data_IF_933276571353
#
_entry.id   IF_933276571353
#
_cell.length_a   1.000
_cell.length_b   1.000
_cell.length_c   1.000
_cell.angle_alpha   90.00
_cell.angle_beta   90.00
_cell.angle_gamma   90.00
#
_symmetry.space_group_name_H-M   'P 1'
#
loop_
_entity.id
_entity.type
_entity.pdbx_description
1 polymer ?
#
# COMPACT_ATOMS: atom_id res chain seq x y z
N UNK A 1 -6.28 -13.63 15.67
CA UNK A 1 -7.13 -13.03 14.63
C UNK A 1 -6.54 -13.34 13.74
N UNK A 2 -6.92 -14.62 12.98
CA UNK A 2 -6.40 -14.32 11.58
C UNK A 2 -7.26 -13.88 10.57
N UNK A 3 -7.51 -12.50 10.40
CA UNK A 3 -8.55 -12.14 9.00
C UNK A 3 -8.06 -12.51 8.16
N UNK A 4 -8.93 -13.56 7.90
CA UNK A 4 -9.22 -14.51 6.01
C UNK A 4 -8.78 -13.33 5.16
N UNK A 5 -7.74 -13.32 4.13
CA UNK A 5 -7.06 -12.31 3.07
C UNK A 5 -8.81 -13.29 2.04
N UNK A 6 -9.62 -11.90 1.87
CA UNK A 6 -10.60 -12.41 1.01
C UNK A 6 -10.11 -12.01 -0.82
N UNK A 7 -11.17 -12.08 -1.48
CA UNK A 7 -10.50 -12.00 -2.88
C UNK A 7 -10.72 -10.44 -3.45
N UNK A 8 -11.24 -9.80 -2.62
CA UNK A 8 -11.37 -8.39 -2.79
C UNK A 8 -10.09 -7.85 -2.05
N UNK A 9 -9.76 -8.13 -1.06
CA UNK A 9 -8.57 -7.46 -0.57
C UNK A 9 -7.35 -8.10 -1.99
N UNK A 10 -7.64 -9.15 -2.38
CA UNK A 10 -6.15 -9.68 -3.75
C UNK A 10 -6.34 -8.47 -4.41
N UNK A 11 -7.75 -8.18 -5.17
CA UNK A 11 -7.70 -7.24 -5.93
C UNK A 11 -7.74 -5.75 -5.63
N UNK A 12 -7.81 -5.53 -4.24
CA UNK A 12 -7.14 -4.24 -4.32
C UNK A 12 -5.86 -3.76 -3.95
N UNK A 13 -5.18 -5.05 -3.35
CA UNK A 13 -3.49 -5.11 -3.15
C UNK A 13 -3.30 -5.36 -4.45
N UNK A 14 -3.18 -5.84 -5.42
CA UNK A 14 -3.08 -5.82 -6.51
C UNK A 14 -3.25 -4.36 -7.49
N UNK A 15 -4.51 -3.38 -6.86
CA UNK A 15 -4.81 -2.00 -7.27
C UNK A 15 -3.33 -1.53 -7.13
N UNK A 16 -3.02 -1.48 -5.84
CA UNK A 16 -2.01 -0.73 -5.18
C UNK A 16 -1.19 -1.00 -5.75
N UNK A 17 -0.54 -1.90 -6.02
CA UNK A 17 0.69 -2.33 -7.00
C UNK A 17 0.86 -1.34 -8.24
N UNK A 18 -0.69 -1.36 -9.19
CA UNK A 18 -0.72 -0.15 -10.08
C UNK A 18 -0.83 1.34 -9.73
N UNK A 19 -0.91 1.61 -8.70
CA UNK A 19 -1.01 3.12 -8.01
C UNK A 19 0.40 4.00 -8.12
N UNK A 20 0.18 4.75 -8.85
CA UNK A 20 1.13 5.99 -9.47
C UNK A 20 1.72 6.51 -8.28
N UNK A 21 1.02 7.11 -7.03
CA UNK A 21 1.25 7.69 -6.10
C UNK A 21 2.32 6.68 -5.24
N UNK A 22 1.99 5.26 -4.94
CA UNK A 22 2.38 4.31 -4.16
C UNK A 22 3.89 4.02 -4.88
N UNK A 23 3.70 3.64 -6.13
CA UNK A 23 4.24 3.46 -6.99
C UNK A 23 6.20 4.45 -6.99
N UNK A 24 5.54 5.44 -7.03
CA UNK A 24 6.33 6.34 -6.88
C UNK A 24 7.50 7.00 -5.68
N UNK A 25 6.43 6.66 -4.50
CA UNK A 25 6.44 6.78 -3.36
C UNK A 25 7.91 5.79 -2.69
N UNK A 26 7.42 4.13 -3.03
CA UNK A 26 7.89 3.28 -3.23
C UNK A 26 9.19 3.34 -3.93
N UNK A 27 9.68 4.07 -5.30
CA UNK A 27 10.72 3.92 -5.52
C UNK A 27 11.48 5.25 -5.31
N UNK A 28 11.02 6.40 -5.10
CA UNK A 28 12.29 7.77 -4.51
C UNK A 28 12.21 7.36 -3.20
N UNK A 29 11.00 7.02 -2.22
CA UNK A 29 11.52 7.04 -0.49
C UNK A 29 11.71 8.41 -0.09
N UNK A 30 11.38 9.42 -0.83
CA UNK A 30 11.56 10.74 -0.13
C UNK A 30 10.85 12.08 -1.33
N UNK A 31 10.32 12.80 -0.46
CA UNK A 31 9.29 13.80 -0.97
C UNK A 31 8.33 14.23 -0.72
N UNK A 32 7.85 15.18 -1.04
CA UNK A 32 6.17 15.75 -0.71
C UNK A 32 4.94 13.93 -1.09
N UNK A 33 4.90 13.30 -1.64
CA UNK A 33 4.41 11.94 -2.24
C UNK A 33 4.85 11.17 -1.21
N UNK A 34 6.10 10.88 -1.19
CA UNK A 34 6.07 9.83 -0.04
C UNK A 34 5.62 10.21 1.06
N UNK A 35 5.87 11.83 1.92
CA UNK A 35 5.28 11.94 2.87
C UNK A 35 3.55 11.74 2.94
N UNK A 36 3.03 12.52 1.68
CA UNK A 36 1.14 11.77 1.81
C UNK A 36 0.93 10.32 1.78
N UNK A 37 1.77 9.99 0.88
CA UNK A 37 1.15 7.88 1.19
C UNK A 37 1.49 7.58 2.44
N UNK A 38 2.87 7.72 3.43
CA UNK A 38 3.31 7.38 4.34
C UNK A 38 2.12 7.57 5.72
N UNK A 39 1.26 9.23 5.16
CA UNK A 39 0.08 9.61 6.25
C UNK A 39 -1.34 9.01 5.99
N UNK A 40 -1.65 8.78 4.72
CA UNK A 40 -2.38 8.66 4.06
C UNK A 40 -2.79 6.80 4.05
N UNK A 41 -2.11 5.95 3.93
CA UNK A 41 -1.94 4.66 3.54
C UNK A 41 -2.93 3.69 4.86
N UNK A 42 -2.63 3.74 6.17
CA UNK A 42 -3.18 3.07 6.97
C UNK A 42 -5.10 3.43 7.10
N UNK A 43 -5.11 4.34 7.47
CA UNK A 43 -6.75 4.76 7.58
C UNK A 43 -7.43 5.78 6.50
N UNK A 44 -6.94 5.96 5.28
CA UNK A 44 -7.36 6.86 4.45
C UNK A 44 -7.61 5.83 2.61
N UNK A 45 -6.27 5.03 2.96
CA UNK A 45 -6.64 3.92 1.64
C UNK A 45 -6.70 2.95 1.57
N UNK A 46 -8.15 2.23 1.08
CA UNK A 46 -8.60 1.13 0.87
C UNK A 46 -7.26 -0.10 0.26
N UNK A 47 -7.00 0.59 -0.64
CA UNK A 47 -5.80 -0.23 -1.32
C UNK A 47 -4.66 -0.61 -0.53
N UNK A 48 -4.18 0.51 0.65
CA UNK A 48 -2.82 0.27 0.92
C UNK A 48 -3.49 -0.60 2.42
N UNK A 49 -4.66 -0.25 3.43
CA UNK A 49 -4.67 -1.33 3.98
C UNK A 49 -4.74 -2.75 3.32
N UNK A 50 -5.28 -2.91 2.38
CA UNK A 50 -6.07 -4.46 1.76
C UNK A 50 -4.30 -5.03 0.92
N UNK A 51 -3.14 -4.05 0.82
CA UNK A 51 -2.01 -4.10 0.67
C UNK A 51 -1.24 -4.90 1.73
N UNK A 52 -1.25 -4.19 3.13
CA UNK A 52 -0.75 -4.46 4.67
C UNK A 52 -1.38 -5.80 4.81
N UNK A 53 -2.49 -5.71 4.60
CA UNK A 53 -3.24 -7.27 4.82
C UNK A 53 -2.83 -8.42 4.30
N UNK A 54 -2.54 -8.40 2.52
CA UNK A 54 -2.38 -9.67 1.68
C UNK A 54 -0.63 -9.48 1.79
N UNK A 55 0.38 -8.55 2.07
CA UNK A 55 1.52 -8.73 2.05
C UNK A 55 2.34 -8.38 3.12
N UNK A 56 1.87 -8.32 3.89
CA UNK A 56 2.39 -8.25 5.35
C UNK A 56 3.18 -7.03 5.88
N UNK A 57 3.35 -6.06 4.61
CA UNK A 57 4.50 -4.88 4.42
C UNK A 57 3.56 -3.52 3.91
N UNK A 58 4.44 -2.53 4.04
CA UNK A 58 3.60 -0.87 3.48
C UNK A 58 3.85 -1.06 2.31
N UNK A 59 2.92 -0.43 1.54
CA UNK A 59 2.84 -0.88 -0.23
C UNK A 59 4.32 0.46 -0.24
N UNK A 60 4.57 1.80 0.34
CA UNK A 60 5.70 2.66 -0.16
C UNK A 60 6.81 2.34 0.25
N UNK A 61 7.36 1.00 1.13
CA UNK A 61 8.74 -0.01 1.50
C UNK A 61 9.14 -0.16 0.38
N UNK A 62 10.62 0.11 0.30
CA UNK A 62 11.11 -0.63 -0.86
C UNK A 62 11.13 -1.80 -0.57
N UNK A 63 11.04 -2.87 -2.20
CA UNK A 63 11.44 -4.21 -1.92
C UNK A 63 13.22 -4.38 -0.74
N UNK A 64 13.38 -4.57 -0.43
CA UNK A 64 14.37 -5.14 0.63
C UNK A 64 15.38 -6.24 -0.15
#
# INVERSE_FOLDING_TARGET
>A
MTTEVTERDRRLAEGCLKCPACNYARKKQRGVVFWFVKHIEDKFCPMCQAYYKVYGRKAHEPPA
#
